data_IF_507908900270
#
_entry.id   IF_507908900270
#
_cell.length_a   1.000
_cell.length_b   1.000
_cell.length_c   1.000
_cell.angle_alpha   90.00
_cell.angle_beta   90.00
_cell.angle_gamma   90.00
#
_symmetry.space_group_name_H-M   'P 1'
#
loop_
_entity.id
_entity.type
_entity.pdbx_description
1 polymer ?
#
# COMPACT_ATOMS: atom_id res chain seq x y z
N UNK A 1 -10.01 19.08 -13.86
CA UNK A 1 -10.68 17.80 -14.44
C UNK A 1 -11.37 17.16 -12.81
N UNK A 2 -12.91 16.86 -12.86
CA UNK A 2 -13.21 16.65 -11.41
C UNK A 2 -13.15 15.45 -11.06
N UNK A 3 -12.12 14.92 -10.11
CA UNK A 3 -12.13 13.72 -9.58
C UNK A 3 -13.24 12.75 -9.56
N UNK A 4 -14.41 13.28 -9.68
CA UNK A 4 -15.77 11.99 -9.77
C UNK A 4 -15.21 11.22 -11.36
N UNK A 5 -14.77 11.73 -12.24
CA UNK A 5 -14.08 10.86 -13.24
C UNK A 5 -13.48 9.67 -13.26
N UNK A 6 -12.93 9.73 -12.31
CA UNK A 6 -11.76 8.33 -12.22
C UNK A 6 -12.37 7.25 -11.68
N UNK A 7 -12.97 7.40 -10.31
CA UNK A 7 -14.38 6.56 -9.62
C UNK A 7 -15.63 5.93 -10.94
N UNK A 8 -15.73 6.83 -11.85
CA UNK A 8 -17.22 6.39 -12.58
C UNK A 8 -16.56 5.43 -13.74
N UNK A 9 -15.57 5.60 -13.90
CA UNK A 9 -14.87 4.52 -14.83
C UNK A 9 -14.33 3.33 -13.85
N UNK A 10 -13.62 2.70 -12.64
CA UNK A 10 -13.97 1.68 -11.71
C UNK A 10 -15.58 1.10 -11.29
N UNK A 11 -16.39 2.06 -11.56
CA UNK A 11 -17.82 0.99 -11.25
C UNK A 11 -18.24 0.50 -12.44
N UNK A 12 -17.90 1.27 -14.09
CA UNK A 12 -18.86 0.70 -15.00
C UNK A 12 -18.31 -0.47 -15.87
N UNK A 13 -18.29 -1.40 -15.07
CA UNK A 13 -18.24 -2.75 -15.55
C UNK A 13 -19.90 -3.30 -16.85
N UNK A 14 -19.56 -3.35 -17.81
CA UNK A 14 -20.48 -4.04 -18.93
C UNK A 14 -21.01 -5.13 -18.46
N UNK A 15 -22.29 -5.36 -18.06
CA UNK A 15 -22.71 -6.45 -17.96
C UNK A 15 -22.97 -7.42 -19.18
N UNK A 16 -21.98 -8.26 -19.16
CA UNK A 16 -21.49 -9.42 -20.38
C UNK A 16 -22.71 -10.17 -20.93
N UNK A 17 -23.55 -10.89 -21.56
CA UNK A 17 -24.72 -11.90 -21.59
C UNK A 17 -24.19 -13.22 -21.67
N UNK A 18 -24.97 -13.72 -20.60
CA UNK A 18 -25.09 -15.03 -20.51
C UNK A 18 -24.52 -16.05 -21.70
N UNK A 19 -23.39 -16.55 -21.51
CA UNK A 19 -23.51 -17.66 -22.15
C UNK A 19 -23.79 -19.19 -21.67
N UNK A 20 -24.72 -20.17 -21.86
CA UNK A 20 -24.81 -21.50 -20.95
C UNK A 20 -23.71 -21.94 -21.58
N UNK A 21 -22.57 -22.98 -20.20
CA UNK A 21 -22.12 -23.71 -19.93
C UNK A 21 -20.63 -23.03 -19.00
N UNK A 22 -20.92 -23.34 -17.70
CA UNK A 22 -19.73 -22.77 -16.82
C UNK A 22 -19.01 -24.30 -16.71
N UNK A 23 -17.86 -24.01 -17.15
CA UNK A 23 -17.22 -25.00 -16.05
C UNK A 23 -16.88 -24.50 -14.74
N UNK A 24 -17.50 -25.54 -13.88
CA UNK A 24 -17.15 -24.94 -11.89
C UNK A 24 -16.12 -25.08 -11.71
N UNK A 25 -15.36 -23.87 -12.63
CA UNK A 25 -14.37 -23.36 -11.59
C UNK A 25 -14.51 -23.07 -10.00
N UNK A 26 -13.53 -24.50 -9.51
CA UNK A 26 -13.62 -23.96 -8.02
C UNK A 26 -13.32 -22.27 -7.06
N UNK A 27 -14.42 -21.76 -6.71
CA UNK A 27 -14.21 -20.05 -6.32
C UNK A 27 -12.86 -19.90 -5.71
N UNK A 28 -11.81 -19.19 -5.88
CA UNK A 28 -10.54 -18.61 -4.98
C UNK A 28 -11.21 -19.22 -3.94
N UNK A 29 -10.45 -19.84 -2.32
CA UNK A 29 -10.85 -18.97 -1.09
C UNK A 29 -11.11 -17.50 -1.02
N UNK A 30 -12.39 -16.76 -0.84
CA UNK A 30 -12.60 -15.91 -0.67
C UNK A 30 -11.58 -15.00 0.16
N UNK A 31 -10.79 -15.72 1.33
CA UNK A 31 -9.52 -14.88 1.52
C UNK A 31 -8.35 -14.79 0.89
N UNK A 32 -7.93 -15.77 0.05
CA UNK A 32 -7.10 -15.32 -0.88
C UNK A 32 -7.28 -14.44 -2.16
N UNK A 33 -8.43 -14.33 -2.14
CA UNK A 33 -8.46 -13.07 -3.57
C UNK A 33 -8.54 -11.98 -2.79
N UNK A 34 -9.01 -12.01 -1.13
CA UNK A 34 -8.83 -10.51 -0.29
C UNK A 34 -7.04 -10.34 -0.18
N UNK A 35 -6.48 -11.18 0.12
CA UNK A 35 -4.84 -10.68 0.38
C UNK A 35 -4.24 -10.68 -1.19
N UNK A 36 -4.66 -10.87 -2.05
CA UNK A 36 -4.21 -10.71 -3.58
C UNK A 36 -4.43 -9.17 -3.72
N UNK A 37 -6.06 -8.42 -3.55
CA UNK A 37 -6.71 -7.40 -4.03
C UNK A 37 -5.71 -6.55 -2.67
N UNK A 38 -5.48 -7.12 -1.90
CA UNK A 38 -4.84 -6.05 -0.62
C UNK A 38 -2.66 -5.64 -0.92
N UNK A 39 -2.58 -7.06 -1.77
CA UNK A 39 -1.04 -7.25 -2.34
C UNK A 39 -1.18 -6.20 -3.48
N UNK A 40 -2.11 -5.72 -4.74
CA UNK A 40 -2.18 -5.28 -5.54
C UNK A 40 -2.13 -3.90 -5.06
N UNK A 41 -3.48 -3.43 -4.36
CA UNK A 41 -2.91 -2.14 -3.77
C UNK A 41 -2.08 -1.45 -2.89
N UNK A 42 -1.53 -2.09 -2.68
CA UNK A 42 -0.04 -1.85 -1.39
C UNK A 42 1.08 -1.96 -2.61
N UNK A 43 1.28 -2.91 -3.89
CA UNK A 43 2.23 -2.60 -4.92
C UNK A 43 2.17 -1.20 -5.94
N UNK A 44 0.62 -0.60 -5.94
CA UNK A 44 0.27 0.36 -6.35
C UNK A 44 0.23 1.49 -6.01
N UNK A 45 0.26 1.42 -4.56
CA UNK A 45 0.67 2.38 -3.76
C UNK A 45 1.97 2.92 -3.29
N UNK A 46 2.81 1.22 -3.71
CA UNK A 46 5.09 1.70 -4.03
C UNK A 46 4.78 2.76 -4.72
N UNK A 47 4.40 2.05 -6.02
CA UNK A 47 4.60 3.38 -7.59
C UNK A 47 4.11 4.11 -7.13
N UNK A 48 2.88 4.36 -6.95
CA UNK A 48 2.66 5.90 -6.17
C UNK A 48 2.95 6.69 -5.46
N UNK A 49 3.62 6.51 -4.07
CA UNK A 49 4.62 6.82 -3.33
C UNK A 49 6.24 7.46 -4.40
N UNK A 50 6.74 6.80 -5.28
CA UNK A 50 7.50 6.49 -6.11
C UNK A 50 7.64 7.74 -6.92
N UNK A 51 6.34 8.04 -7.04
CA UNK A 51 5.98 8.78 -8.13
C UNK A 51 6.08 10.33 -7.41
N UNK A 52 4.89 10.39 -6.81
CA UNK A 52 4.69 11.62 -5.54
C UNK A 52 6.07 12.08 -5.13
N UNK A 53 7.24 11.12 -4.43
CA UNK A 53 8.60 11.28 -3.83
C UNK A 53 8.94 12.54 -5.46
N UNK A 54 9.69 11.75 -5.98
CA UNK A 54 10.29 12.53 -7.22
C UNK A 54 9.15 13.82 -7.86
N UNK A 55 7.96 13.93 -8.13
CA UNK A 55 7.10 14.97 -7.81
C UNK A 55 7.50 16.20 -7.33
N UNK A 56 6.97 15.66 -5.38
CA UNK A 56 7.61 16.75 -4.70
C UNK A 56 9.03 17.33 -4.92
N UNK A 57 9.61 16.41 -4.96
CA UNK A 57 11.30 16.98 -4.98
C UNK A 57 11.54 17.78 -6.32
N UNK A 58 10.62 17.64 -7.26
CA UNK A 58 11.16 18.56 -8.52
C UNK A 58 10.52 19.63 -8.78
N UNK A 59 9.28 19.61 -8.08
CA UNK A 59 8.50 20.81 -8.17
C UNK A 59 9.33 21.61 -6.95
N UNK A 60 9.48 21.22 -5.79
CA UNK A 60 10.41 21.96 -4.82
C UNK A 60 11.46 22.12 -5.63
N UNK A 61 11.99 21.66 -6.12
CA UNK A 61 13.40 22.33 -6.69
C UNK A 61 13.30 23.63 -7.72
N UNK A 62 12.14 23.26 -8.68
CA UNK A 62 11.80 24.24 -9.74
C UNK A 62 10.89 25.50 -9.02
N UNK A 63 10.44 25.40 -8.14
CA UNK A 63 9.51 26.48 -7.55
C UNK A 63 10.08 27.09 -6.28
N UNK A 64 10.95 26.55 -5.47
CA UNK A 64 11.39 27.08 -4.17
C UNK A 64 12.74 27.11 -3.94
N UNK A 65 13.59 26.55 -5.24
CA UNK A 65 15.28 26.30 -4.84
C UNK A 65 15.33 25.34 -3.75
N UNK A 66 14.92 24.49 -3.22
CA UNK A 66 15.30 23.29 -2.24
C UNK A 66 16.15 22.20 -3.19
N UNK A 67 16.98 22.21 -2.23
CA UNK A 67 18.09 20.90 -2.53
C UNK A 67 17.48 19.97 -2.83
N UNK A 68 17.02 19.34 -3.76
CA UNK A 68 16.59 17.54 -3.46
C UNK A 68 17.13 16.61 -3.00
N UNK A 69 18.67 16.80 -2.49
CA UNK A 69 19.34 15.78 -2.29
C UNK A 69 19.88 16.06 -0.70
N UNK A 70 19.26 17.15 -0.28
CA UNK A 70 19.42 17.86 1.07
C UNK A 70 18.42 16.94 2.20
N UNK A 71 18.83 16.42 3.22
CA UNK A 71 18.29 15.26 3.97
C UNK A 71 16.78 15.63 4.44
N UNK A 72 16.75 17.12 4.75
CA UNK A 72 15.44 17.67 5.85
C UNK A 72 14.42 17.62 4.47
N UNK A 73 15.02 18.11 3.18
CA UNK A 73 13.61 18.22 1.74
C UNK A 73 13.64 16.88 2.21
N UNK A 74 14.39 15.69 1.53
CA UNK A 74 14.03 14.32 0.88
C UNK A 74 13.12 13.83 2.27
N UNK A 75 13.24 13.94 3.66
CA UNK A 75 12.45 13.31 4.45
C UNK A 75 11.14 14.03 4.36
N UNK A 76 11.10 15.18 4.58
CA UNK A 76 9.97 16.13 4.48
C UNK A 76 8.54 15.39 3.12
N UNK A 77 9.68 14.98 1.86
CA UNK A 77 8.67 14.81 0.83
C UNK A 77 8.34 13.42 1.20
N UNK A 78 9.18 12.60 1.40
CA UNK A 78 8.83 11.34 1.89
C UNK A 78 7.48 10.90 2.60
N UNK A 79 7.65 11.91 3.63
CA UNK A 79 6.61 11.96 4.37
C UNK A 79 5.20 12.44 4.37
N UNK A 80 5.42 13.09 3.23
CA UNK A 80 4.03 13.88 2.17
C UNK A 80 3.57 12.47 1.59
N UNK A 81 4.53 12.10 0.70
CA UNK A 81 4.02 11.03 0.27
C UNK A 81 3.50 9.76 0.61
N UNK A 82 3.94 9.43 1.37
CA UNK A 82 3.64 8.27 2.57
C UNK A 82 2.36 8.58 2.91
N UNK A 83 1.70 9.92 3.71
CA UNK A 83 0.77 10.25 4.16
C UNK A 83 -0.37 10.27 2.83
N UNK A 84 -0.01 10.84 1.72
CA UNK A 84 -1.06 10.15 0.62
C UNK A 84 -1.45 9.49 0.14
N UNK A 85 0.21 8.40 0.05
CA UNK A 85 0.12 6.64 -0.46
C UNK A 85 -0.95 5.80 0.22
N UNK A 86 -0.61 6.38 2.03
CA UNK A 86 -1.35 5.70 3.17
C UNK A 86 -3.06 5.56 2.91
N UNK A 87 -3.36 7.28 2.94
CA UNK A 87 -4.86 7.40 2.67
C UNK A 87 -5.41 7.15 1.69
N UNK A 88 -4.64 6.89 0.02
CA UNK A 88 -4.81 5.69 -1.03
C UNK A 88 -5.18 4.53 -1.26
N UNK A 89 -4.13 4.18 -0.35
CA UNK A 89 -4.46 2.74 -0.23
C UNK A 89 -5.44 2.02 0.90
N UNK A 90 -6.09 2.88 2.04
CA UNK A 90 -6.78 3.08 3.22
C UNK A 90 -8.14 3.08 2.24
N UNK A 91 -8.20 4.34 0.88
CA UNK A 91 -9.72 4.35 0.34
C UNK A 91 -10.17 2.76 -0.60
N UNK A 92 -9.00 2.82 -1.17
CA UNK A 92 -8.90 1.42 -2.48
C UNK A 92 -9.24 -0.06 -1.48
N UNK A 93 -7.91 -0.28 -0.20
CA UNK A 93 -8.41 -1.12 0.58
C UNK A 93 -9.99 -0.87 1.10
N UNK A 94 -11.00 -0.03 1.82
CA UNK A 94 -12.32 -0.10 2.11
C UNK A 94 -13.23 -0.42 0.95
N UNK A 95 -13.00 0.35 0.17
CA UNK A 95 -13.76 0.18 -1.72
C UNK A 95 -13.80 -0.70 -2.13
N UNK A 96 -12.88 -1.61 -2.17
CA UNK A 96 -12.39 -2.65 -3.23
C UNK A 96 -11.82 -3.90 -2.55
N UNK A 97 -11.16 -3.80 -1.15
CA UNK A 97 -10.65 -5.16 -0.57
C UNK A 97 -11.16 -5.69 0.44
N UNK A 98 -11.99 -4.57 1.58
CA UNK A 98 -12.70 -5.43 2.46
C UNK A 98 -14.40 -5.24 2.28
N UNK A 99 -15.04 -4.27 0.96
CA UNK A 99 -16.32 -3.76 0.56
C UNK A 99 -16.37 -2.96 2.04
N UNK A 100 -16.18 -1.82 2.47
CA UNK A 100 -16.16 -1.59 3.96
C UNK A 100 -16.63 -0.04 3.23
N UNK A 101 -17.18 0.46 2.53
CA UNK A 101 -17.90 1.67 2.11
C UNK A 101 -18.97 2.32 2.20
N UNK A 102 -18.94 3.59 3.10
CA UNK A 102 -18.33 4.86 3.05
C UNK A 102 -17.58 4.17 4.54
N UNK A 103 -16.34 4.26 4.21
CA UNK A 103 -15.53 4.04 5.72
C UNK A 103 -15.52 4.96 7.06
N UNK A 104 -15.43 5.17 7.51
CA UNK A 104 -15.22 6.05 8.97
C UNK A 104 -14.35 6.57 9.28
N UNK A 105 -14.07 7.95 9.46
CA UNK A 105 -12.76 8.33 10.43
C UNK A 105 -11.78 7.20 11.57
N UNK A 106 -12.80 6.64 12.60
CA UNK A 106 -12.47 5.81 13.10
C UNK A 106 -11.13 4.75 12.66
N UNK A 107 -12.11 4.42 11.25
CA UNK A 107 -11.29 3.21 10.71
C UNK A 107 -10.32 3.92 9.34
N UNK A 108 -9.96 5.15 9.38
CA UNK A 108 -9.02 5.90 9.08
C UNK A 108 -7.76 5.80 9.82
N UNK A 109 -7.91 6.73 11.17
CA UNK A 109 -7.00 6.00 12.26
C UNK A 109 -6.52 5.29 12.17
N UNK A 110 -7.35 4.09 12.41
CA UNK A 110 -6.62 2.56 12.98
C UNK A 110 -6.02 2.27 11.62
N UNK A 111 -6.27 2.68 10.71
CA UNK A 111 -5.45 2.28 9.29
C UNK A 111 -4.12 2.78 9.32
N UNK A 112 -3.82 3.94 9.55
CA UNK A 112 -2.63 4.59 9.69
C UNK A 112 -1.93 4.37 11.14
N UNK A 113 -2.40 3.76 11.79
CA UNK A 113 -1.53 3.07 13.16
C UNK A 113 -0.98 1.98 12.23
N UNK A 114 -2.08 1.27 12.03
CA UNK A 114 -1.07 -0.43 11.43
C UNK A 114 -0.42 -0.19 10.68
N UNK A 115 -0.57 0.65 9.58
CA UNK A 115 0.36 0.67 8.70
C UNK A 115 1.63 1.20 9.39
N UNK A 116 1.84 2.21 10.54
CA UNK A 116 3.00 2.62 10.86
C UNK A 116 3.87 1.41 11.70
N UNK A 117 2.57 1.09 12.39
CA UNK A 117 3.29 -0.36 13.13
C UNK A 117 4.23 -1.59 12.68
N UNK A 118 3.20 -2.09 11.13
CA UNK A 118 3.80 -2.80 10.22
C UNK A 118 5.29 -2.40 9.87
N UNK A 119 5.35 -0.77 9.45
CA UNK A 119 6.58 -0.16 8.78
C UNK A 119 7.63 -0.14 9.80
N UNK A 120 7.21 -0.53 11.06
CA UNK A 120 8.60 0.10 11.95
C UNK A 120 9.20 -1.74 12.43
N UNK A 121 8.06 -2.55 12.17
CA UNK A 121 8.04 -4.01 12.72
C UNK A 121 8.83 -4.66 11.53
N UNK A 122 8.52 -3.99 10.45
CA UNK A 122 9.27 -4.45 9.12
C UNK A 122 11.36 -3.97 9.15
N UNK A 123 11.27 -2.76 9.79
CA UNK A 123 12.47 -2.01 9.98
C UNK A 123 13.09 -2.87 10.97
N UNK A 124 12.74 -3.46 12.24
CA UNK A 124 12.75 -4.03 13.04
C UNK A 124 13.54 -5.54 12.43
N UNK A 125 12.29 -5.76 11.89
CA UNK A 125 12.73 -7.04 11.35
C UNK A 125 14.02 -7.20 10.66
N UNK A 126 13.90 -6.59 9.59
CA UNK A 126 15.21 -6.41 8.43
C UNK A 126 16.99 -5.93 9.25
N UNK A 127 16.58 -4.93 10.25
CA UNK A 127 17.65 -4.93 11.25
C UNK A 127 18.09 -6.48 11.84
N UNK A 128 17.21 -6.85 12.48
CA UNK A 128 17.40 -8.40 13.03
C UNK A 128 18.30 -9.55 12.15
N UNK A 129 17.52 -9.79 11.08
CA UNK A 129 17.95 -10.69 10.22
C UNK A 129 19.22 -9.93 9.70
N UNK A 130 19.86 -9.01 9.17
CA UNK A 130 21.46 -8.48 9.08
C UNK A 130 21.97 -8.95 10.02
N UNK A 131 21.69 -8.44 11.63
CA UNK A 131 22.51 -8.82 12.35
C UNK A 131 22.68 -10.45 12.66
N UNK A 132 21.73 -11.02 12.88
CA UNK A 132 21.78 -12.83 13.01
C UNK A 132 22.55 -13.32 11.47
N UNK A 133 22.22 -12.86 10.81
CA UNK A 133 22.96 -13.47 9.51
C UNK A 133 24.58 -12.71 8.79
N UNK A 134 25.04 -12.00 9.66
CA UNK A 134 26.12 -10.94 9.19
C UNK A 134 26.53 -11.01 7.55
N UNK A 135 25.33 -10.77 6.71
CA UNK A 135 26.12 -10.44 5.58
C UNK A 135 26.16 -9.00 5.27
N UNK A 136 26.83 -8.83 4.30
CA UNK A 136 27.57 -7.23 4.01
C UNK A 136 27.63 -7.52 2.49
N UNK A 137 26.54 -8.20 1.70
CA UNK A 137 26.59 -8.56 0.22
C UNK A 137 25.03 -8.11 0.19
N UNK A 138 25.33 -6.81 -1.27
CA UNK A 138 24.34 -6.12 -1.29
C UNK A 138 23.14 -7.07 -1.80
N UNK A 139 23.09 -8.37 -2.52
CA UNK A 139 22.34 -9.04 -3.12
C UNK A 139 21.43 -9.63 -1.73
N UNK A 140 22.14 -10.23 -0.86
CA UNK A 140 21.84 -10.74 0.36
C UNK A 140 21.09 -9.48 0.75
N UNK A 141 21.09 -8.65 1.65
CA UNK A 141 20.52 -7.57 1.92
C UNK A 141 18.97 -6.89 1.30
N UNK A 142 19.26 -7.19 -0.63
CA UNK A 142 18.32 -7.10 -0.77
C UNK A 142 16.83 -8.05 -0.41
N UNK A 143 17.15 -9.18 -0.69
CA UNK A 143 16.77 -10.52 -0.20
C UNK A 143 15.75 -10.55 0.80
N UNK A 144 16.67 -10.07 1.53
CA UNK A 144 16.06 -9.99 3.66
C UNK A 144 15.25 -8.40 3.48
N UNK A 145 15.68 -8.19 2.73
CA UNK A 145 14.86 -6.72 2.99
C UNK A 145 13.56 -7.05 2.17
N UNK A 146 13.66 -8.04 1.52
CA UNK A 146 12.12 -8.38 0.82
C UNK A 146 11.12 -9.46 1.71
N UNK A 147 12.30 -9.98 2.21
CA UNK A 147 11.40 -10.81 3.22
C UNK A 147 10.80 -9.93 4.48
N UNK A 148 11.55 -9.12 4.85
CA UNK A 148 11.35 -8.32 5.95
C UNK A 148 9.38 -7.22 5.50
N UNK A 149 9.64 -6.50 3.96
CA UNK A 149 8.77 -6.35 3.25
C UNK A 149 7.55 -7.42 3.47
N UNK A 150 7.39 -8.32 2.65
CA UNK A 150 6.59 -9.06 2.44
C UNK A 150 6.40 -9.75 3.80
N UNK A 151 6.63 -9.48 4.98
CA UNK A 151 6.21 -9.83 6.21
C UNK A 151 5.53 -8.56 6.99
N UNK A 152 6.29 -7.93 7.06
CA UNK A 152 5.29 -6.24 7.47
C UNK A 152 4.02 -6.40 6.56
N UNK A 153 3.81 -6.50 5.35
CA UNK A 153 2.66 -6.36 4.60
C UNK A 153 1.98 -7.54 4.91
N UNK A 154 1.97 -8.83 5.39
CA UNK A 154 1.18 -9.64 6.11
C UNK A 154 1.11 -9.20 7.10
N UNK A 155 1.50 -8.60 7.79
CA UNK A 155 1.05 -7.98 9.43
C UNK A 155 -0.19 -6.89 8.92
N UNK A 156 0.43 -6.04 8.32
CA UNK A 156 -0.57 -4.71 7.77
C UNK A 156 -1.92 -5.54 7.60
N UNK A 157 -2.10 -6.28 6.32
CA UNK A 157 -3.47 -7.18 6.09
C UNK A 157 -4.00 -7.62 7.16
N UNK A 158 -3.41 -8.27 8.14
CA UNK A 158 -3.88 -9.27 9.52
C UNK A 158 -4.47 -7.61 10.27
N UNK A 159 -3.82 -6.42 10.08
CA UNK A 159 -4.19 -5.42 11.17
C UNK A 159 -5.46 -4.96 10.28
N UNK A 160 -5.70 -4.73 8.86
CA UNK A 160 -6.65 -4.41 8.66
C UNK A 160 -8.00 -4.95 8.77
N UNK A 161 -7.94 -6.79 8.35
CA UNK A 161 -8.70 -7.38 8.38
C UNK A 161 -9.25 -7.59 9.66
N UNK A 162 -8.45 -7.37 10.92
CA UNK A 162 -9.19 -8.25 12.19
C UNK A 162 -9.22 -6.81 13.13
N UNK A 163 -8.93 -5.79 12.66
CA UNK A 163 -8.60 -4.64 13.39
C UNK A 163 -9.50 -2.96 13.24
N UNK A 164 -9.27 -3.37 12.00
CA UNK A 164 -9.61 -1.90 10.69
C UNK A 164 -10.85 -1.89 10.39
N UNK A 165 -11.06 -2.86 9.38
CA UNK A 165 -12.42 -3.37 8.39
C UNK A 165 -12.91 -4.56 9.26
N UNK A 166 -12.84 -4.90 10.71
CA UNK A 166 -13.85 -5.94 11.55
C UNK A 166 -15.11 -5.22 11.33
N UNK A 167 -16.31 -5.66 11.06
CA UNK A 167 -17.31 -5.66 10.86
C UNK A 167 -18.10 -6.65 12.02
#
# INVERSE_FOLDING_TARGET
LPIGFFFAILISVPQLPHPHTRARTRPFPKEISRILRFGLVGGAGTLLNAFLMWGLLSLGNIFLGLDPGGHRVATGAAFLAWIVCCGTNFLLNAAWTFHAWPPSWRQAKNYYLSAALAFFFQIFLLNLLLLLLETDRPIETAVLNAVAVATGSLLNYLFASLWVFRR
#
